data_IF_619303074956
#
_entry.id   IF_619303074956
#
_cell.length_a   1.000
_cell.length_b   1.000
_cell.length_c   1.000
_cell.angle_alpha   90.00
_cell.angle_beta   90.00
_cell.angle_gamma   90.00
#
_symmetry.space_group_name_H-M   'P 1'
#
loop_
_entity.id
_entity.type
_entity.pdbx_description
1 polymer ?
#
# COMPACT_ATOMS: atom_id res chain seq x y z
N UNK A 1 -26.19 19.75 1.78
CA UNK A 1 -25.46 20.84 2.98
C UNK A 1 -24.11 19.44 3.31
N UNK A 2 -23.27 19.16 2.77
CA UNK A 2 -22.08 18.27 3.00
C UNK A 2 -21.51 18.86 4.39
N UNK A 3 -21.55 18.32 5.89
CA UNK A 3 -20.60 18.51 6.80
C UNK A 3 -19.54 17.94 6.66
N UNK A 4 -18.45 18.51 6.41
CA UNK A 4 -16.92 18.11 6.35
C UNK A 4 -16.39 18.30 7.96
N UNK A 5 -16.55 16.99 8.35
CA UNK A 5 -15.86 17.08 9.60
C UNK A 5 -14.78 17.16 9.82
N UNK A 6 -14.12 18.18 10.04
CA UNK A 6 -12.58 18.53 10.21
C UNK A 6 -12.57 18.22 11.60
N UNK A 7 -11.35 17.07 11.46
CA UNK A 7 -10.56 16.60 12.79
C UNK A 7 -10.86 15.66 13.49
N UNK A 8 -10.83 13.92 12.90
CA UNK A 8 -10.52 13.11 12.84
C UNK A 8 -9.12 13.19 12.26
N UNK A 9 -7.77 12.59 12.92
CA UNK A 9 -6.62 12.04 12.34
C UNK A 9 -6.96 11.88 11.03
N UNK A 10 -7.18 11.67 9.81
CA UNK A 10 -7.36 10.93 8.63
C UNK A 10 -6.24 9.40 8.56
N UNK A 11 -7.09 8.64 8.88
CA UNK A 11 -6.61 7.10 8.64
C UNK A 11 -6.07 7.39 7.38
N UNK A 12 -5.15 7.38 6.96
CA UNK A 12 -4.43 7.19 5.38
C UNK A 12 -4.71 5.93 4.78
N UNK A 13 -4.97 4.89 5.72
CA UNK A 13 -5.73 3.35 5.37
C UNK A 13 -6.88 3.42 6.46
N UNK A 14 -7.70 2.49 6.14
CA UNK A 14 -8.40 1.29 6.68
C UNK A 14 -8.16 0.27 6.04
N UNK A 15 -9.24 -0.93 7.09
CA UNK A 15 -8.98 -2.38 6.68
C UNK A 15 -10.31 -2.60 6.42
N UNK A 16 -10.82 -3.08 5.47
CA UNK A 16 -11.89 -4.04 4.80
C UNK A 16 -11.46 -5.80 4.84
N UNK A 17 -12.05 -6.16 6.48
CA UNK A 17 -11.54 -7.64 6.24
C UNK A 17 -10.07 -7.84 6.79
N UNK A 18 -9.63 -8.60 4.89
CA UNK A 18 -8.07 -9.23 4.90
C UNK A 18 -7.25 -7.68 3.84
N UNK A 19 -7.70 -6.65 3.43
CA UNK A 19 -7.72 -5.78 2.70
C UNK A 19 -7.21 -4.26 3.20
N UNK A 20 -6.19 -4.03 2.82
CA UNK A 20 -5.57 -2.62 3.69
C UNK A 20 -5.76 -2.07 1.87
N UNK A 21 -6.81 -0.51 2.29
CA UNK A 21 -6.96 0.41 1.16
C UNK A 21 -6.55 1.46 1.84
N UNK A 22 -6.06 1.98 0.52
CA UNK A 22 -5.54 4.21 0.90
C UNK A 22 -7.02 4.72 0.93
N UNK A 23 -7.24 5.34 1.97
CA UNK A 23 -8.46 6.86 1.49
C UNK A 23 -8.08 7.98 0.71
N UNK A 24 -7.45 7.97 -0.34
CA UNK A 24 -6.54 9.22 -0.90
C UNK A 24 -7.88 9.42 -2.15
N UNK A 25 -8.90 8.56 -2.33
CA UNK A 25 -9.52 8.83 -3.47
C UNK A 25 -9.33 8.25 -4.70
N UNK A 26 -7.72 7.97 -4.47
CA UNK A 26 -7.17 7.58 -6.11
C UNK A 26 -7.49 6.34 -6.39
N UNK A 27 -7.25 5.56 -7.66
CA UNK A 27 -7.24 4.25 -7.91
C UNK A 27 -5.71 3.74 -7.39
N UNK A 28 -5.34 2.80 -6.53
CA UNK A 28 -4.28 1.93 -6.37
C UNK A 28 -4.12 1.36 -7.55
N UNK A 29 -2.53 1.56 -7.55
CA UNK A 29 -1.82 1.16 -8.95
C UNK A 29 -0.87 0.14 -8.64
N UNK A 30 -0.54 -0.74 -7.34
CA UNK A 30 0.02 -1.58 -7.01
C UNK A 30 -0.62 -2.15 -5.95
N UNK A 31 -0.76 -3.70 -6.00
CA UNK A 31 -1.24 -4.56 -4.86
C UNK A 31 -0.37 -5.79 -4.39
N UNK A 32 0.19 -5.76 -2.87
CA UNK A 32 1.03 -6.42 -2.39
C UNK A 32 0.70 -7.20 -1.38
N UNK A 33 0.80 -8.44 -1.54
CA UNK A 33 -0.09 -9.25 -0.63
C UNK A 33 1.10 -10.10 0.46
N UNK A 34 1.18 -9.90 1.34
CA UNK A 34 2.00 -10.78 2.75
C UNK A 34 1.10 -11.28 3.32
N UNK A 35 1.34 -12.98 3.34
CA UNK A 35 0.56 -13.85 4.02
C UNK A 35 -0.73 -13.58 3.33
N UNK A 36 -1.71 -13.50 4.61
CA UNK A 36 -3.30 -13.71 4.15
C UNK A 36 -3.70 -12.31 3.71
N UNK A 37 -2.81 -10.74 3.99
CA UNK A 37 -3.77 -9.56 3.61
C UNK A 37 -2.80 -8.84 2.35
N UNK A 38 -3.74 -8.45 1.74
CA UNK A 38 -3.50 -8.09 0.15
C UNK A 38 -3.74 -6.01 1.01
N UNK A 39 -2.61 -5.27 0.00
CA UNK A 39 -2.08 -4.13 0.62
C UNK A 39 -2.77 -3.39 -0.85
N UNK A 40 -3.37 -2.61 -0.94
CA UNK A 40 -3.61 -1.61 -2.53
C UNK A 40 -3.24 -0.67 -2.08
N UNK A 41 -2.12 -0.09 -2.58
CA UNK A 41 -1.00 1.25 -2.43
C UNK A 41 -0.93 1.59 -4.15
N UNK A 42 -0.34 2.87 -3.88
CA UNK A 42 0.58 3.83 -4.82
C UNK A 42 1.94 3.11 -4.82
N UNK A 43 2.22 3.48 -6.39
CA UNK A 43 3.83 3.50 -6.44
C UNK A 43 4.27 4.16 -6.14
N UNK A 44 4.24 5.43 -6.05
CA UNK A 44 4.98 6.71 -5.74
C UNK A 44 5.62 6.68 -4.27
N UNK A 45 4.73 6.53 -3.37
CA UNK A 45 5.01 6.50 -1.89
C UNK A 45 5.75 5.35 -1.85
N UNK A 46 6.01 4.22 -2.41
CA UNK A 46 6.61 2.68 -2.24
C UNK A 46 7.96 3.30 -2.88
N UNK A 47 8.50 3.61 -3.83
CA UNK A 47 9.43 3.66 -4.85
C UNK A 47 10.79 4.56 -4.16
N UNK A 48 9.60 5.69 -3.59
CA UNK A 48 10.68 6.77 -3.18
C UNK A 48 11.07 6.67 -1.46
N UNK A 49 10.76 5.96 -1.29
CA UNK A 49 11.10 5.14 0.22
C UNK A 49 12.22 3.79 0.35
N UNK A 50 11.88 3.06 -1.19
CA UNK A 50 12.39 1.30 -0.91
C UNK A 50 12.74 1.40 -1.90
N UNK A 51 14.13 1.08 -2.43
CA UNK A 51 14.24 0.95 -3.55
C UNK A 51 14.67 -0.67 -3.72
N UNK A 52 14.30 -1.66 -2.64
CA UNK A 52 13.73 -3.26 -2.54
C UNK A 52 11.97 -3.31 -3.84
N UNK A 53 11.25 -2.08 -3.23
CA UNK A 53 9.88 -2.01 -3.30
C UNK A 53 10.13 -1.67 -4.86
N UNK A 54 11.15 -1.25 -5.03
CA UNK A 54 11.13 -0.51 -6.57
C UNK A 54 11.33 -1.04 -8.03
N UNK A 55 12.59 -1.81 -7.30
CA UNK A 55 12.92 -3.06 -8.56
C UNK A 55 12.10 -4.11 -8.68
N UNK A 56 10.93 -4.50 -7.94
CA UNK A 56 10.11 -5.61 -8.23
C UNK A 56 9.20 -4.79 -8.46
N UNK A 57 8.61 -3.96 -8.10
CA UNK A 57 7.86 -3.13 -9.11
C UNK A 57 7.72 -3.01 -10.31
N UNK A 58 9.22 -2.71 -10.35
CA UNK A 58 9.46 -2.43 -12.07
C UNK A 58 9.35 -3.72 -12.82
N UNK A 59 10.00 -4.56 -12.10
CA UNK A 59 9.86 -6.45 -12.88
C UNK A 59 8.86 -6.56 -13.26
N UNK A 60 7.50 -6.48 -12.20
CA UNK A 60 5.99 -6.84 -12.52
C UNK A 60 5.59 -6.19 -13.34
N UNK A 61 6.20 -4.73 -13.65
CA UNK A 61 5.57 -3.26 -15.04
C UNK A 61 5.98 -3.80 -16.20
N UNK A 62 6.66 -4.79 -16.55
CA UNK A 62 7.36 -4.92 -17.76
C UNK A 62 6.51 -5.70 -18.76
N UNK A 63 4.89 -6.18 -18.13
CA UNK A 63 4.08 -7.08 -18.94
C UNK A 63 2.93 -5.51 -19.18
N UNK A 64 2.86 -4.76 -20.03
CA UNK A 64 1.74 -3.71 -20.64
C UNK A 64 0.33 -3.87 -20.08
N UNK A 65 0.63 -3.16 -18.92
CA UNK A 65 -0.84 -2.07 -19.10
C UNK A 65 -1.46 -2.83 -17.66
N UNK A 66 -1.46 -4.03 -16.99
CA UNK A 66 -2.27 -4.25 -15.98
C UNK A 66 -1.57 -4.03 -14.68
N UNK A 67 -2.39 -4.12 -13.41
CA UNK A 67 -1.77 -3.24 -12.28
C UNK A 67 -0.91 -4.29 -11.61
N UNK A 68 -0.07 -4.11 -10.98
CA UNK A 68 1.34 -4.52 -10.65
C UNK A 68 0.87 -5.73 -9.13
N UNK A 69 0.99 -6.75 -9.11
CA UNK A 69 0.53 -7.66 -8.17
C UNK A 69 2.01 -8.12 -7.49
N UNK A 70 2.18 -8.27 -5.95
CA UNK A 70 3.13 -8.62 -5.93
C UNK A 70 2.89 -9.52 -4.90
N UNK A 71 3.93 -10.60 -4.72
CA UNK A 71 3.87 -11.47 -3.23
C UNK A 71 4.97 -11.32 -2.45
N UNK A 72 4.63 -10.67 -1.55
CA UNK A 72 6.08 -10.85 -0.68
C UNK A 72 6.00 -12.31 0.49
N UNK A 73 7.00 -12.80 0.69
CA UNK A 73 7.21 -14.20 1.80
C UNK A 73 8.31 -13.58 2.96
N UNK A 74 8.04 -14.42 3.67
CA UNK A 74 9.63 -14.26 4.92
C UNK A 74 9.69 -13.04 5.29
N UNK A 75 8.67 -12.21 5.05
CA UNK A 75 8.35 -10.58 5.96
C UNK A 75 8.55 -10.85 7.61
N UNK A 76 9.67 -10.90 8.51
CA UNK A 76 9.62 -10.80 9.76
C UNK A 76 8.70 -10.33 10.34
N UNK A 77 7.87 -10.68 11.33
CA UNK A 77 6.37 -9.84 11.57
C UNK A 77 5.53 -10.10 11.04
N UNK A 78 5.57 -10.53 9.33
CA UNK A 78 4.32 -10.47 8.52
C UNK A 78 3.48 -9.19 8.44
N UNK A 79 2.47 -9.32 7.94
CA UNK A 79 1.77 -8.28 7.27
C UNK A 79 1.42 -7.08 8.50
N UNK A 80 1.57 -7.37 9.53
CA UNK A 80 1.44 -6.28 10.52
C UNK A 80 2.80 -5.63 10.76
N UNK A 81 4.17 -6.03 10.25
CA UNK A 81 5.44 -5.13 10.26
C UNK A 81 4.79 -4.59 8.90
N UNK A 82 4.66 -5.28 7.75
CA UNK A 82 4.36 -4.38 6.70
C UNK A 82 3.74 -3.68 6.72
N UNK A 83 2.63 -3.51 7.29
CA UNK A 83 1.78 -2.40 7.71
C UNK A 83 2.30 -1.28 8.21
N UNK A 84 3.46 -1.39 9.03
CA UNK A 84 3.82 -0.22 9.91
C UNK A 84 4.95 0.21 8.10
N UNK A 85 5.72 -0.49 7.56
CA UNK A 85 6.52 -0.04 6.19
C UNK A 85 5.27 0.34 5.44
N UNK A 86 4.34 0.32 5.03
CA UNK A 86 3.48 1.28 4.04
C UNK A 86 3.21 2.33 5.04
N UNK A 87 2.87 2.70 5.98
CA UNK A 87 2.54 3.81 6.72
C UNK A 87 3.90 4.33 6.51
N UNK A 88 5.23 4.51 7.25
CA UNK A 88 5.95 5.06 6.70
C UNK A 88 6.49 5.14 5.70
N UNK A 89 6.27 4.56 4.09
CA UNK A 89 6.11 5.01 2.74
C UNK A 89 5.30 6.13 2.72
N UNK A 90 4.14 6.16 3.51
CA UNK A 90 3.39 6.93 2.91
C UNK A 90 3.46 8.45 3.92
N UNK A 91 4.51 8.01 4.77
CA UNK A 91 4.88 9.55 5.28
C UNK A 91 3.66 9.90 7.23
N UNK A 92 2.80 8.54 6.96
CA UNK A 92 1.50 8.69 8.05
C UNK A 92 2.49 7.88 9.37
N UNK A 93 1.70 8.58 10.48
CA UNK A 93 2.28 9.10 11.84
C UNK A 93 1.43 8.10 12.73
#
# INVERSE_FOLDING_TARGET
MACMKLGAKSEAFHREGQTWVCTTGLPSDVIIQVGEMSFHLHKFPLLSKSGLLERLIEECSGEEGSACSLQLHGIPGGAKAFELVTKFCYGVK
#
